data_IF_483789271724
#
_entry.id   IF_483789271724
#
_cell.length_a   1.000
_cell.length_b   1.000
_cell.length_c   1.000
_cell.angle_alpha   90.00
_cell.angle_beta   90.00
_cell.angle_gamma   90.00
#
_symmetry.space_group_name_H-M   'P 1'
#
loop_
_entity.id
_entity.type
_entity.pdbx_description
1 polymer ?
#
# COMPACT_ATOMS: atom_id res chain seq x y z
N UNK A 1 -35.25 15.13 4.04
CA UNK A 1 -34.04 15.21 3.28
C UNK A 1 -32.70 14.55 3.58
N UNK A 2 -32.21 13.65 3.40
CA UNK A 2 -30.90 13.55 4.50
C UNK A 2 -30.27 13.35 2.97
N UNK A 3 -29.26 14.55 2.53
CA UNK A 3 -28.06 14.23 1.74
C UNK A 3 -27.18 13.37 2.30
N UNK A 4 -27.28 11.98 1.44
CA UNK A 4 -26.41 10.98 1.80
C UNK A 4 -24.66 11.37 2.27
N UNK A 5 -24.39 11.38 3.11
CA UNK A 5 -22.74 11.94 2.85
C UNK A 5 -21.98 11.25 2.25
N UNK A 6 -21.92 10.90 1.28
CA UNK A 6 -20.56 11.01 0.46
C UNK A 6 -19.81 10.00 1.45
N UNK A 7 -19.60 9.26 1.53
CA UNK A 7 -18.82 8.42 3.08
C UNK A 7 -17.47 8.15 2.03
N UNK A 8 -16.85 9.57 2.75
CA UNK A 8 -15.16 9.80 2.69
C UNK A 8 -14.11 8.75 2.71
N UNK A 9 -14.28 8.03 1.94
CA UNK A 9 -13.18 6.73 2.16
C UNK A 9 -11.44 7.20 2.66
N UNK A 10 -11.39 7.03 3.27
CA UNK A 10 -9.83 7.22 4.14
C UNK A 10 -8.93 6.43 3.62
N UNK A 11 -7.99 7.28 3.02
CA UNK A 11 -6.83 6.54 2.06
C UNK A 11 -5.67 7.12 2.76
N UNK A 12 -4.32 6.05 2.72
CA UNK A 12 -3.03 6.46 3.31
C UNK A 12 -2.06 6.07 2.44
N UNK A 13 -0.71 6.75 2.03
CA UNK A 13 0.33 6.35 1.41
C UNK A 13 1.37 5.59 2.42
N UNK A 14 1.87 4.61 1.46
CA UNK A 14 2.93 3.54 2.35
C UNK A 14 4.04 3.56 1.23
N UNK A 15 5.05 3.78 2.33
CA UNK A 15 6.36 3.46 1.79
C UNK A 15 7.45 2.56 1.83
N UNK A 16 8.43 1.96 1.18
CA UNK A 16 8.97 0.53 2.38
C UNK A 16 10.04 0.50 1.21
N UNK A 17 11.14 0.29 2.13
CA UNK A 17 12.49 -0.31 1.45
C UNK A 17 12.34 -1.36 2.50
N UNK A 18 13.40 -2.46 1.80
CA UNK A 18 14.26 -3.68 2.04
C UNK A 18 15.97 -3.76 1.72
N UNK A 19 16.79 -3.90 2.40
CA UNK A 19 18.10 -4.25 1.92
C UNK A 19 18.18 -5.32 0.96
N UNK A 20 19.38 -5.55 -0.14
CA UNK A 20 19.19 -6.49 -1.14
C UNK A 20 19.46 -7.93 -0.44
N UNK A 21 20.03 -7.96 0.78
CA UNK A 21 20.07 -9.64 1.31
C UNK A 21 19.16 -10.15 1.89
N UNK A 22 18.22 -9.34 2.04
CA UNK A 22 16.55 -9.56 2.82
C UNK A 22 15.68 -9.91 1.33
N UNK A 23 15.70 -8.98 0.63
CA UNK A 23 15.03 -9.28 -0.52
C UNK A 23 14.34 -10.39 -1.19
N UNK A 24 13.71 -10.94 -1.96
CA UNK A 24 13.53 -12.14 -2.38
C UNK A 24 12.73 -13.46 -1.71
N UNK A 25 12.66 -13.02 -0.55
CA UNK A 25 12.28 -14.00 0.74
C UNK A 25 10.80 -13.84 0.97
N UNK A 26 9.77 -13.21 0.05
CA UNK A 26 8.31 -13.20 0.99
C UNK A 26 8.76 -12.00 1.55
N UNK A 27 9.51 -11.35 2.76
CA UNK A 27 9.58 -10.85 3.44
C UNK A 27 8.74 -9.12 3.64
N UNK A 28 9.38 -8.54 2.46
CA UNK A 28 8.56 -7.16 2.28
C UNK A 28 6.93 -7.69 1.75
N UNK A 29 6.36 -8.27 1.30
CA UNK A 29 5.01 -8.81 1.20
C UNK A 29 4.46 -9.50 2.36
N UNK A 30 4.71 -9.89 3.15
CA UNK A 30 4.00 -10.14 4.94
C UNK A 30 4.50 -9.09 5.31
N UNK A 31 5.26 -7.99 5.71
CA UNK A 31 4.84 -7.08 6.19
C UNK A 31 4.37 -6.23 5.53
N UNK A 32 4.14 -5.86 4.20
CA UNK A 32 3.15 -4.66 4.01
C UNK A 32 1.61 -5.43 4.25
N UNK A 33 1.06 -6.57 3.87
CA UNK A 33 0.12 -7.34 4.17
C UNK A 33 -0.54 -6.66 5.48
N UNK A 34 0.64 -7.33 6.46
CA UNK A 34 0.37 -7.20 7.83
C UNK A 34 -0.22 -5.43 8.55
N UNK A 35 1.06 -4.31 7.96
CA UNK A 35 0.69 -3.31 8.37
C UNK A 35 -0.96 -2.56 7.53
N UNK A 36 -1.29 -3.23 6.19
CA UNK A 36 -2.40 -2.84 5.61
C UNK A 36 -3.53 -3.26 6.38
N UNK A 37 -3.47 -4.51 6.48
CA UNK A 37 -4.46 -5.24 7.66
C UNK A 37 -4.80 -4.21 8.62
N UNK A 38 -3.55 -4.04 9.86
CA UNK A 38 -3.46 -2.65 10.67
C UNK A 38 -4.33 -1.72 10.35
N UNK A 39 -4.12 -0.91 9.44
CA UNK A 39 -4.27 0.27 8.46
C UNK A 39 -6.08 0.29 8.34
N UNK A 40 -6.28 -0.84 8.00
CA UNK A 40 -7.70 -0.98 7.72
C UNK A 40 -8.45 -0.94 9.19
N UNK A 41 -8.38 -2.34 9.98
CA UNK A 41 -8.58 -2.52 11.39
C UNK A 41 -8.80 -1.27 12.25
N UNK A 42 -7.44 -0.42 12.61
CA UNK A 42 -7.10 0.18 13.29
C UNK A 42 -7.35 1.99 13.01
N UNK A 43 -7.00 2.24 11.68
CA UNK A 43 -6.58 3.45 11.06
C UNK A 43 -8.03 3.84 10.39
N UNK A 44 -8.83 2.63 9.97
CA UNK A 44 -10.07 2.95 9.15
C UNK A 44 -9.60 2.99 7.54
N UNK A 45 -8.21 3.23 7.35
CA UNK A 45 -8.06 3.36 6.10
C UNK A 45 -9.12 2.30 4.73
N UNK A 46 -9.35 2.71 4.20
CA UNK A 46 -9.90 1.88 2.80
C UNK A 46 -9.10 1.46 1.62
N UNK A 47 -8.58 3.11 1.32
CA UNK A 47 -7.60 3.17 0.10
C UNK A 47 -5.88 3.48 0.74
N UNK A 48 -5.18 2.36 -0.06
CA UNK A 48 -3.45 2.39 -0.18
C UNK A 48 -3.15 2.58 -1.57
N UNK A 49 -2.18 3.83 -1.31
CA UNK A 49 -0.86 4.25 -2.32
C UNK A 49 0.12 4.43 -2.28
N UNK A 50 1.00 4.29 -2.69
CA UNK A 50 2.38 4.27 -3.25
C UNK A 50 2.83 4.89 -4.47
N UNK A 51 3.93 6.07 -4.18
CA UNK A 51 4.80 6.61 -5.47
C UNK A 51 6.19 5.81 -5.49
N UNK A 52 6.10 5.39 -6.80
CA UNK A 52 7.15 4.48 -7.03
C UNK A 52 7.35 4.92 -8.72
N UNK A 53 9.33 4.70 -8.83
CA UNK A 53 9.57 5.04 -10.16
C UNK A 53 9.61 4.11 -11.16
N UNK A 54 8.81 4.64 -12.13
CA UNK A 54 8.81 3.65 -13.53
C UNK A 54 10.03 2.22 -13.75
N UNK A 55 10.79 2.94 -12.92
CA UNK A 55 12.21 2.16 -12.90
C UNK A 55 12.48 1.05 -11.95
N UNK A 56 11.41 0.89 -11.00
CA UNK A 56 11.43 0.49 -9.78
C UNK A 56 10.52 -1.15 -10.02
N UNK A 57 10.74 -1.72 -10.94
CA UNK A 57 9.97 -3.36 -11.34
C UNK A 57 9.50 -4.17 -10.33
N UNK A 58 10.50 -4.00 -8.91
CA UNK A 58 10.16 -5.31 -7.87
C UNK A 58 9.48 -4.18 -7.03
N UNK A 59 9.58 -3.20 -6.34
CA UNK A 59 8.37 -2.14 -5.63
C UNK A 59 7.54 -2.19 -6.76
N UNK A 60 7.07 -1.94 -7.91
CA UNK A 60 5.63 -1.91 -8.73
C UNK A 60 5.00 -3.55 -8.30
N UNK A 61 5.95 -4.33 -8.54
CA UNK A 61 5.04 -5.79 -8.67
C UNK A 61 4.68 -5.97 -7.31
N UNK A 62 5.56 -5.91 -6.57
CA UNK A 62 5.12 -5.59 -4.80
C UNK A 62 3.94 -5.23 -4.56
N UNK A 63 4.11 -3.96 -4.69
CA UNK A 63 2.63 -2.81 -4.56
C UNK A 63 1.47 -3.70 -5.42
N UNK A 64 1.33 -3.67 -6.32
CA UNK A 64 0.31 -4.91 -7.53
C UNK A 64 -0.07 -5.84 -6.59
N UNK A 65 0.41 -6.50 -5.80
CA UNK A 65 0.55 -7.84 -5.10
C UNK A 65 0.30 -7.71 -3.87
N UNK A 66 -0.12 -6.89 -3.25
CA UNK A 66 -0.68 -6.24 -2.11
C UNK A 66 -1.50 -5.52 -1.93
N UNK A 67 -2.81 -4.85 -3.38
CA UNK A 67 -3.15 -4.29 -3.69
C UNK A 67 -3.12 -2.59 -3.58
N UNK A 68 -1.99 -2.27 -3.59
CA UNK A 68 -1.45 -0.69 -3.47
C UNK A 68 -1.90 -0.14 -4.52
N UNK A 69 -2.46 0.42 -4.99
CA UNK A 69 -2.14 1.58 -6.31
C UNK A 69 -1.01 2.66 -6.52
N UNK A 70 -0.20 2.35 -7.51
CA UNK A 70 0.61 3.29 -7.90
C UNK A 70 0.37 4.47 -8.65
N UNK A 71 1.18 5.45 -8.12
CA UNK A 71 1.37 7.26 -8.71
C UNK A 71 2.67 7.27 -8.81
N UNK A 72 3.03 7.13 -9.99
CA UNK A 72 4.61 7.44 -10.68
C UNK A 72 4.78 8.95 -10.52
N UNK A 73 6.08 8.78 -9.79
CA UNK A 73 6.88 10.40 -9.35
C UNK A 73 7.78 10.52 -10.72
#
# INVERSE_FOLDING_TARGET
TEIASDDISLSAEVSYALLQKYQRRGLAKEVLLALLSYGRKTGGFRQFTARIRPDNVASAALAKKCGIQIYTI
#
